data_IF_063930878609
#
_entry.id   IF_063930878609
#
_cell.length_a   1.000
_cell.length_b   1.000
_cell.length_c   1.000
_cell.angle_alpha   90.00
_cell.angle_beta   90.00
_cell.angle_gamma   90.00
#
_symmetry.space_group_name_H-M   'P 1'
#
loop_
_entity.id
_entity.type
_entity.pdbx_description
1 polymer ?
#
# COMPACT_ATOMS: atom_id res chain seq x y z
N UNK A 1 26.84 -30.57 10.05
CA UNK A 1 28.16 -29.62 10.04
C UNK A 1 28.58 -29.50 8.68
N UNK A 2 29.35 -31.03 8.00
CA UNK A 2 29.73 -30.63 6.82
C UNK A 2 28.92 -29.89 5.52
N UNK A 3 27.73 -30.79 5.63
CA UNK A 3 26.44 -30.37 4.69
C UNK A 3 26.06 -28.15 4.67
N UNK A 4 26.77 -27.89 6.35
CA UNK A 4 25.96 -26.74 6.48
C UNK A 4 27.17 -25.89 5.78
N UNK A 5 28.39 -26.55 5.48
CA UNK A 5 30.05 -25.76 5.63
C UNK A 5 29.41 -26.00 3.77
N UNK A 6 29.25 -26.85 3.38
CA UNK A 6 28.75 -27.26 1.65
C UNK A 6 28.15 -26.26 1.44
N UNK A 7 27.24 -25.66 1.81
CA UNK A 7 26.13 -24.94 1.55
C UNK A 7 26.11 -23.59 1.60
N UNK A 8 26.86 -23.17 2.83
CA UNK A 8 27.72 -21.78 2.54
C UNK A 8 28.58 -21.80 1.25
N UNK A 9 29.43 -22.19 1.63
CA UNK A 9 30.55 -22.62 0.66
C UNK A 9 30.46 -22.50 -0.91
N UNK A 10 28.83 -22.54 -1.33
CA UNK A 10 28.54 -22.41 -2.62
C UNK A 10 27.26 -21.27 -2.70
N UNK A 11 26.81 -20.82 -1.65
CA UNK A 11 26.15 -19.62 -1.59
C UNK A 11 26.94 -18.36 -1.56
N UNK A 12 28.72 -18.54 -0.78
CA UNK A 12 29.66 -17.42 -0.59
C UNK A 12 30.08 -16.67 -1.52
N UNK A 13 30.36 -17.68 -3.04
CA UNK A 13 30.73 -17.33 -3.95
C UNK A 13 29.52 -16.63 -5.06
N UNK A 14 28.23 -16.83 -4.84
CA UNK A 14 26.88 -16.73 -6.00
C UNK A 14 27.03 -14.93 -5.24
N UNK A 15 26.30 -15.00 -3.64
CA UNK A 15 26.35 -13.55 -3.08
C UNK A 15 26.82 -12.11 -3.99
N UNK A 16 28.28 -12.42 -3.88
CA UNK A 16 29.00 -11.31 -4.32
C UNK A 16 28.88 -10.82 -6.38
N UNK A 17 28.59 -12.39 -6.86
CA UNK A 17 28.26 -12.13 -7.93
C UNK A 17 26.65 -11.85 -8.28
N UNK A 18 26.21 -11.77 -7.23
CA UNK A 18 24.90 -10.97 -7.66
C UNK A 18 24.48 -9.60 -7.43
N UNK A 19 25.15 -9.17 -6.13
CA UNK A 19 25.62 -7.48 -6.06
C UNK A 19 26.73 -7.05 -7.18
N UNK A 20 27.16 -7.69 -7.68
CA UNK A 20 28.24 -7.14 -8.85
C UNK A 20 27.34 -7.22 -9.94
N UNK A 21 26.15 -8.40 -10.44
CA UNK A 21 25.17 -7.79 -11.30
C UNK A 21 24.00 -6.39 -11.24
N UNK A 22 23.84 -6.53 -9.70
CA UNK A 22 23.15 -5.36 -9.56
C UNK A 22 24.00 -3.98 -9.49
N UNK A 23 25.08 -3.99 -8.87
CA UNK A 23 26.10 -2.84 -9.39
C UNK A 23 25.99 -2.63 -10.69
N UNK A 24 26.49 -3.40 -11.62
CA UNK A 24 26.44 -3.48 -13.22
C UNK A 24 25.29 -2.95 -13.92
N UNK A 25 23.66 -2.82 -13.53
CA UNK A 25 22.55 -2.48 -13.50
C UNK A 25 22.04 -1.49 -13.25
N UNK A 26 22.67 -1.03 -12.16
CA UNK A 26 23.25 0.58 -11.64
C UNK A 26 23.54 1.30 -12.31
N UNK A 27 24.67 1.10 -12.75
CA UNK A 27 25.31 2.06 -13.59
C UNK A 27 24.75 1.63 -14.94
N UNK A 28 24.55 1.11 -15.61
CA UNK A 28 23.67 0.81 -16.96
C UNK A 28 22.09 1.95 -16.74
N UNK A 29 21.80 1.71 -15.16
CA UNK A 29 20.07 2.11 -15.23
C UNK A 29 18.88 1.62 -15.84
N UNK A 30 19.62 0.22 -15.77
CA UNK A 30 18.66 -0.67 -15.95
C UNK A 30 18.24 -1.72 -14.97
N UNK A 31 16.88 -2.13 -14.71
CA UNK A 31 15.98 -2.99 -13.64
C UNK A 31 16.16 -4.29 -14.47
N UNK A 32 16.44 -5.31 -13.61
CA UNK A 32 16.22 -6.71 -13.96
C UNK A 32 14.70 -7.36 -14.45
N UNK A 33 13.98 -6.42 -13.88
CA UNK A 33 12.52 -6.60 -13.79
C UNK A 33 12.26 -8.12 -12.84
N UNK A 34 12.77 -8.09 -12.19
CA UNK A 34 12.60 -9.38 -11.32
C UNK A 34 11.06 -8.88 -10.12
N UNK A 35 11.52 -7.76 -9.57
CA UNK A 35 10.40 -7.18 -8.85
C UNK A 35 8.66 -6.35 -9.44
N UNK A 36 9.20 -6.57 -10.71
CA UNK A 36 7.98 -5.91 -11.11
C UNK A 36 7.26 -7.19 -11.28
N UNK A 37 7.64 -8.82 -12.08
CA UNK A 37 7.73 -10.29 -12.25
C UNK A 37 7.09 -10.68 -11.03
N UNK A 38 7.74 -10.48 -9.52
CA UNK A 38 7.46 -10.58 -8.31
C UNK A 38 6.32 -9.80 -7.93
N UNK A 39 5.87 -8.63 -7.95
CA UNK A 39 4.51 -8.16 -8.06
C UNK A 39 3.82 -8.37 -8.61
N UNK A 40 3.25 -9.02 -9.88
CA UNK A 40 2.61 -9.22 -10.80
C UNK A 40 2.67 -10.82 -10.34
N UNK A 41 3.05 -11.47 -9.68
CA UNK A 41 2.91 -12.91 -9.10
C UNK A 41 1.95 -13.15 -7.86
N UNK A 42 2.79 -11.69 -7.28
CA UNK A 42 1.80 -11.63 -6.15
C UNK A 42 0.03 -11.16 -6.71
N UNK A 43 -0.13 -9.95 -7.22
CA UNK A 43 -1.36 -9.66 -7.62
C UNK A 43 -2.02 -10.94 -7.79
N UNK A 44 -1.79 -12.15 -8.77
CA UNK A 44 -2.18 -13.19 -8.95
C UNK A 44 -2.09 -14.17 -7.92
N UNK A 45 -1.77 -14.08 -6.79
CA UNK A 45 -1.56 -15.11 -5.70
C UNK A 45 -3.15 -14.33 -4.65
N UNK A 46 -3.02 -12.87 -4.95
CA UNK A 46 -3.93 -12.47 -3.84
C UNK A 46 -5.49 -12.25 -5.14
N UNK A 47 -5.43 -12.46 -6.23
CA UNK A 47 -7.09 -12.44 -7.10
C UNK A 47 -7.18 -13.58 -6.12
N UNK A 48 -5.84 -14.84 -6.64
CA UNK A 48 -6.78 -16.13 -6.42
C UNK A 48 -7.51 -16.21 -5.22
N UNK A 49 -6.77 -15.60 -3.76
CA UNK A 49 -6.73 -15.83 -2.24
C UNK A 49 -8.62 -15.43 -2.13
N UNK A 50 -8.73 -13.80 -3.08
CA UNK A 50 -10.47 -13.52 -2.78
C UNK A 50 -11.15 -14.21 -3.44
N UNK A 51 -11.03 -14.91 -4.55
CA UNK A 51 -11.91 -15.72 -5.09
C UNK A 51 -11.88 -17.08 -3.90
N UNK A 52 -11.27 -17.42 -3.40
CA UNK A 52 -11.78 -18.61 -2.08
C UNK A 52 -12.23 -17.78 -1.30
N UNK A 53 -12.15 -16.55 -0.52
CA UNK A 53 -13.15 -16.00 0.73
C UNK A 53 -14.22 -15.56 -0.47
N UNK A 54 -14.59 -15.19 -1.09
CA UNK A 54 -15.89 -14.86 -1.86
C UNK A 54 -16.73 -16.64 -2.01
N UNK A 55 -15.87 -17.72 -1.76
CA UNK A 55 -16.99 -18.49 -2.13
C UNK A 55 -17.39 -19.61 -0.75
N UNK A 56 -16.42 -19.18 0.28
CA UNK A 56 -16.71 -19.58 1.69
C UNK A 56 -17.86 -18.67 2.66
N UNK A 57 -17.57 -17.43 1.96
CA UNK A 57 -18.64 -16.07 2.85
C UNK A 57 -20.47 -16.58 1.42
N UNK A 58 -19.94 -16.83 0.33
CA UNK A 58 -21.30 -16.91 -0.31
C UNK A 58 -21.99 -18.55 -0.10
N UNK A 59 -21.28 -19.31 0.23
CA UNK A 59 -21.76 -20.70 0.68
C UNK A 59 -22.51 -20.58 1.80
N UNK A 60 -21.80 -19.68 3.19
CA UNK A 60 -22.74 -19.58 4.34
C UNK A 60 -24.03 -18.40 4.14
N UNK A 61 -23.66 -17.71 3.52
CA UNK A 61 -25.14 -16.82 3.14
C UNK A 61 -26.52 -17.41 2.22
N UNK A 62 -25.88 -18.67 1.44
CA UNK A 62 -27.05 -19.73 0.99
C UNK A 62 -27.75 -20.46 2.05
N UNK A 63 -26.42 -20.99 3.10
CA UNK A 63 -27.32 -21.87 3.97
C UNK A 63 -28.15 -21.32 5.68
N UNK A 64 -27.90 -19.78 5.32
CA UNK A 64 -28.73 -18.84 6.30
C UNK A 64 -30.01 -18.74 5.29
N UNK A 65 -29.85 -18.34 4.15
CA UNK A 65 -30.69 -17.99 3.40
C UNK A 65 -31.89 -19.32 3.01
N UNK A 66 -31.54 -20.00 3.55
CA UNK A 66 -32.50 -21.40 3.30
C UNK A 66 -33.27 -21.87 4.47
N UNK A 67 -33.15 -21.15 5.49
CA UNK A 67 -34.34 -20.75 6.81
C UNK A 67 -35.16 -19.77 6.62
N UNK A 68 -34.63 -19.03 5.31
CA UNK A 68 -36.14 -18.14 4.71
C UNK A 68 -36.94 -18.22 3.57
N UNK A 69 -37.70 -19.26 3.64
CA UNK A 69 -39.20 -18.91 2.45
C UNK A 69 -39.08 -19.33 1.32
N UNK A 70 -40.05 -20.49 1.00
CA UNK A 70 -39.87 -21.58 -0.35
C UNK A 70 -40.59 -20.78 -0.99
N UNK A 71 -40.07 -19.64 -1.92
CA UNK A 71 -40.66 -19.19 -2.87
C UNK A 71 -39.30 -17.72 -3.69
N UNK A 72 -39.15 -18.37 -4.45
CA UNK A 72 -38.38 -17.61 -5.89
C UNK A 72 -37.11 -18.70 -6.55
N UNK A 73 -37.29 -19.67 -6.91
CA UNK A 73 -35.90 -20.30 -7.89
C UNK A 73 -35.75 -19.78 -9.21
N UNK A 74 -36.94 -18.59 -9.53
CA UNK A 74 -36.72 -18.10 -11.45
C UNK A 74 -36.29 -16.81 -11.59
N UNK A 75 -36.17 -15.78 -10.33
CA UNK A 75 -35.36 -14.94 -10.48
C UNK A 75 -33.19 -14.89 -9.85
N UNK A 76 -33.17 -15.96 -9.38
CA UNK A 76 -31.63 -16.09 -9.10
C UNK A 76 -30.61 -16.25 -10.30
N UNK A 77 -31.46 -16.76 -11.33
CA UNK A 77 -30.02 -16.73 -12.65
C UNK A 77 -30.14 -15.80 -13.63
N UNK A 78 -30.94 -14.79 -13.28
CA UNK A 78 -30.70 -13.61 -14.29
C UNK A 78 -30.29 -12.30 -13.47
N UNK A 79 -30.27 -12.51 -12.11
CA UNK A 79 -29.44 -11.46 -10.96
C UNK A 79 -27.57 -11.96 -11.28
N UNK A 80 -27.39 -13.19 -11.32
CA UNK A 80 -25.84 -13.27 -11.36
C UNK A 80 -24.87 -12.94 -12.59
N UNK A 81 -25.91 -12.31 -13.87
CA UNK A 81 -25.14 -11.56 -14.93
C UNK A 81 -24.84 -10.28 -14.69
N UNK A 82 -25.63 -9.87 -14.11
CA UNK A 82 -25.66 -8.12 -14.09
C UNK A 82 -25.09 -7.25 -13.37
N UNK A 83 -24.48 -8.22 -11.96
CA UNK A 83 -23.40 -7.79 -10.85
C UNK A 83 -22.48 -7.64 -11.71
N UNK A 84 -21.77 -7.06 -12.44
CA UNK A 84 -20.23 -6.66 -13.08
C UNK A 84 -20.50 -5.11 -13.06
N UNK A 85 -21.76 -4.80 -13.55
CA UNK A 85 -21.88 -3.04 -13.68
C UNK A 85 -22.42 -2.52 -12.64
N UNK A 86 -22.26 -1.23 -11.83
CA UNK A 86 -23.00 -0.77 -10.25
C UNK A 86 -22.33 -1.43 -8.85
N UNK A 87 -21.28 -1.09 -8.11
CA UNK A 87 -20.91 -0.76 -7.20
C UNK A 87 -21.17 0.21 -6.52
N UNK A 88 -22.64 0.59 -6.59
CA UNK A 88 -23.13 2.30 -5.95
C UNK A 88 -24.66 1.52 -5.55
N UNK A 89 -24.87 0.68 -4.70
CA UNK A 89 -25.94 0.18 -4.45
C UNK A 89 -26.22 -0.85 -2.60
N UNK A 90 -25.34 -0.55 -2.24
CA UNK A 90 -25.29 -1.24 -1.21
C UNK A 90 -25.05 -0.14 0.08
N UNK A 91 -26.26 0.09 0.72
CA UNK A 91 -26.11 1.14 1.50
C UNK A 91 -25.12 0.40 2.80
N UNK A 92 -24.04 0.86 3.62
CA UNK A 92 -22.93 0.58 4.34
C UNK A 92 -23.71 -0.11 5.61
N UNK A 93 -24.93 0.93 5.99
CA UNK A 93 -25.57 0.78 6.99
C UNK A 93 -26.71 0.37 6.90
N UNK A 94 -28.00 -0.71 7.20
CA UNK A 94 -29.00 -0.31 7.63
C UNK A 94 -29.89 0.30 8.49
N UNK A 95 -30.76 1.46 7.62
CA UNK A 95 -30.84 2.34 8.19
C UNK A 95 -32.27 2.71 9.15
N UNK A 96 -31.58 1.61 10.37
CA UNK A 96 -32.93 1.52 11.12
C UNK A 96 -32.86 2.87 12.46
N UNK A 97 -32.26 3.75 12.39
CA UNK A 97 -32.59 5.10 12.97
C UNK A 97 -33.46 6.23 12.09
N UNK A 98 -33.15 5.89 11.22
CA UNK A 98 -34.01 6.54 9.54
C UNK A 98 -35.33 6.28 9.76
N UNK A 99 -35.50 4.91 9.35
CA UNK A 99 -36.75 4.51 9.67
C UNK A 99 -37.70 4.21 11.13
N UNK A 100 -36.86 4.06 12.40
CA UNK A 100 -37.74 4.15 13.43
C UNK A 100 -38.17 5.59 13.70
N UNK A 101 -37.93 6.60 12.95
CA UNK A 101 -37.85 8.47 12.92
C UNK A 101 -39.96 8.38 12.01
N UNK A 102 -39.41 7.88 10.42
CA UNK A 102 -40.41 7.35 9.83
C UNK A 102 -41.75 7.16 10.27
N UNK A 103 -41.45 5.41 11.22
CA UNK A 103 -42.45 4.82 12.35
C UNK A 103 -43.09 5.75 13.10
N UNK A 104 -42.40 6.26 13.52
CA UNK A 104 -43.04 7.26 14.82
C UNK A 104 -43.33 8.51 14.21
N UNK A 105 -43.44 9.33 13.19
CA UNK A 105 -43.94 10.23 12.45
C UNK A 105 -45.45 9.75 12.20
N UNK A 106 -45.43 8.62 11.25
CA UNK A 106 -46.58 7.96 11.02
C UNK A 106 -47.78 7.46 12.16
N UNK A 107 -47.54 7.45 13.07
CA UNK A 107 -47.86 6.74 14.61
C UNK A 107 -48.46 8.40 14.89
N UNK A 108 -47.93 9.34 14.92
CA UNK A 108 -48.09 10.44 15.97
C UNK A 108 -49.26 11.38 15.26
N UNK A 109 -48.91 10.96 13.68
CA UNK A 109 -49.93 11.71 12.79
C UNK A 109 -51.48 10.86 12.40
N UNK A 110 -51.30 9.65 13.11
CA UNK A 110 -52.80 8.85 13.02
C UNK A 110 -52.99 8.54 14.49
N UNK A 111 -52.40 9.01 15.71
CA UNK A 111 -53.05 8.52 17.38
C UNK A 111 -52.85 10.00 18.25
N UNK A 112 -53.87 11.08 18.09
CA UNK A 112 -53.22 12.42 19.14
C UNK A 112 -52.99 12.08 20.54
N UNK A 113 -52.54 10.82 20.95
CA UNK A 113 -51.82 10.79 21.93
C UNK A 113 -50.99 11.65 22.64
N UNK A 114 -51.39 12.15 24.23
CA UNK A 114 -50.34 12.85 24.90
C UNK A 114 -49.48 11.93 25.72
N UNK A 115 -48.05 11.48 25.15
CA UNK A 115 -47.21 11.41 26.23
C UNK A 115 -46.12 11.93 26.74
N UNK A 116 -45.66 11.33 28.12
CA UNK A 116 -44.67 12.48 28.70
C UNK A 116 -43.88 12.59 28.04
N UNK A 117 -43.98 14.04 28.60
CA UNK A 117 -43.49 15.23 27.38
C UNK A 117 -41.57 14.87 27.62
N UNK A 118 -41.01 14.99 28.53
CA UNK A 118 -39.48 14.83 29.08
C UNK A 118 -39.01 13.79 27.66
N UNK A 119 -39.38 12.49 28.22
CA UNK A 119 -39.30 11.39 27.61
C UNK A 119 -39.26 11.13 26.29
N UNK A 120 -40.26 11.48 25.84
CA UNK A 120 -40.16 11.62 24.02
C UNK A 120 -39.23 12.74 23.54
N UNK A 121 -39.10 13.93 24.06
CA UNK A 121 -38.08 15.18 23.52
C UNK A 121 -36.80 14.21 23.74
N UNK A 122 -36.35 13.61 24.85
CA UNK A 122 -35.14 13.18 24.87
C UNK A 122 -35.06 11.96 24.06
N UNK A 123 -36.02 10.84 23.98
CA UNK A 123 -35.71 9.97 23.06
C UNK A 123 -35.62 10.45 21.59
N UNK A 124 -36.74 11.22 21.33
CA UNK A 124 -36.74 11.77 19.28
C UNK A 124 -35.80 12.80 19.19
N UNK A 125 -35.02 14.10 20.23
CA UNK A 125 -33.55 14.22 20.40
C UNK A 125 -32.54 13.15 19.71
N UNK A 126 -32.72 12.59 20.86
CA UNK A 126 -31.08 11.48 20.34
C UNK A 126 -31.54 10.50 19.20
N UNK A 127 -32.77 9.96 18.38
CA UNK A 127 -32.75 9.53 17.11
C UNK A 127 -33.00 10.58 16.06
N UNK A 128 -32.76 11.91 16.28
CA UNK A 128 -32.95 12.74 15.34
C UNK A 128 -31.19 13.01 15.22
N UNK A 129 -30.48 12.86 16.10
CA UNK A 129 -28.91 13.10 16.48
C UNK A 129 -28.51 12.03 15.35
N UNK A 130 -28.83 11.01 15.55
CA UNK A 130 -28.38 9.85 15.07
C UNK A 130 -28.42 9.45 14.11
N UNK A 131 -29.77 9.64 13.32
CA UNK A 131 -30.35 9.58 11.87
C UNK A 131 -29.42 10.66 11.27
N UNK A 132 -29.05 12.10 11.76
CA UNK A 132 -28.08 13.18 11.37
C UNK A 132 -26.76 12.46 11.04
N UNK A 133 -26.31 11.96 12.18
CA UNK A 133 -24.66 11.21 11.92
C UNK A 133 -25.27 10.22 11.14
N UNK A 134 -25.95 9.48 10.46
CA UNK A 134 -26.16 8.32 9.85
C UNK A 134 -26.15 8.73 8.55
N UNK A 135 -26.24 9.88 8.17
CA UNK A 135 -26.92 10.69 6.79
C UNK A 135 -25.55 11.36 5.79
N UNK A 136 -24.59 11.49 7.72
CA UNK A 136 -23.33 12.02 7.38
C UNK A 136 -22.24 10.84 6.77
N UNK A 137 -22.42 9.79 7.64
CA UNK A 137 -21.43 8.37 7.41
C UNK A 137 -21.86 7.76 5.88
N UNK A 138 -23.52 8.09 5.27
CA UNK A 138 -23.97 7.90 4.01
C UNK A 138 -23.51 8.78 3.01
N UNK A 139 -22.79 10.20 3.16
CA UNK A 139 -22.66 11.50 2.76
C UNK A 139 -21.71 10.84 1.70
N UNK A 140 -22.73 11.44 -0.13
CA UNK A 140 -21.48 10.93 -1.40
C UNK A 140 -19.54 11.67 -1.07
N UNK A 141 -19.79 12.66 0.02
CA UNK A 141 -18.24 13.28 -0.39
C UNK A 141 -17.14 12.19 1.03
N UNK A 142 -18.01 11.61 1.97
CA UNK A 142 -17.28 10.65 2.89
C UNK A 142 -16.85 9.69 2.45
N UNK A 143 -18.17 9.45 1.54
CA UNK A 143 -17.33 7.83 1.01
C UNK A 143 -16.34 7.93 -0.18
N UNK A 144 -16.37 9.54 -0.27
CA UNK A 144 -14.97 9.15 -1.51
C UNK A 144 -13.66 9.56 -1.02
N UNK A 145 -13.90 9.45 0.46
CA UNK A 145 -12.35 9.67 1.79
C UNK A 145 -12.44 8.16 2.36
N UNK A 146 -13.35 7.56 1.88
CA UNK A 146 -13.44 6.36 2.63
C UNK A 146 -12.34 5.56 1.80
N UNK A 147 -10.75 5.15 1.58
CA UNK A 147 -10.28 4.62 0.89
C UNK A 147 -11.06 3.31 0.42
N UNK A 148 -10.75 2.73 -0.64
CA UNK A 148 -11.44 1.96 -1.34
C UNK A 148 -10.44 1.23 -1.02
N UNK A 149 -11.37 0.15 -0.21
CA UNK A 149 -11.05 -1.34 0.30
C UNK A 149 -11.03 -2.41 -0.99
N UNK A 150 -9.54 -2.20 -1.77
CA UNK A 150 -9.32 -3.52 -3.28
C UNK A 150 -9.77 -4.48 -2.63
N UNK A 151 -11.24 -5.24 -3.64
CA UNK A 151 -11.71 -6.49 -3.51
C UNK A 151 -10.34 -7.53 -3.88
N UNK A 152 -9.13 -7.55 -3.37
CA UNK A 152 -8.37 -8.59 -2.78
C UNK A 152 -8.06 -8.63 -1.86
N UNK A 153 -8.14 -10.09 -1.35
CA UNK A 153 -7.54 -10.47 -0.36
C UNK A 153 -6.09 -10.23 -0.11
N UNK A 154 -5.67 -9.23 1.00
CA UNK A 154 -4.12 -9.22 1.38
C UNK A 154 -3.86 -9.65 2.72
N UNK A 155 -2.73 -9.77 2.62
CA UNK A 155 -1.59 -11.13 3.83
C UNK A 155 -2.23 -9.60 5.19
N UNK A 156 -2.44 -8.86 5.09
CA UNK A 156 -2.78 -7.77 6.09
C UNK A 156 -4.00 -7.51 6.45
N UNK A 157 -5.50 -8.36 5.83
CA UNK A 157 -6.72 -8.21 5.93
C UNK A 157 -6.90 -9.48 6.84
N UNK A 158 -5.86 -10.00 7.55
CA UNK A 158 -6.36 -10.85 8.30
C UNK A 158 -6.12 -10.66 9.80
N UNK A 159 -5.48 -9.56 9.80
CA UNK A 159 -5.28 -8.78 10.89
C UNK A 159 -6.80 -7.73 11.25
N UNK A 160 -7.72 -8.17 10.27
CA UNK A 160 -8.67 -7.24 10.96
C UNK A 160 -9.86 -8.42 11.47
N UNK A 161 -10.39 -7.69 12.69
CA UNK A 161 -11.26 -8.68 14.14
C UNK A 161 -12.17 -9.31 13.47
N UNK A 162 -13.16 -9.01 12.27
CA UNK A 162 -13.97 -9.69 11.46
C UNK A 162 -13.43 -10.91 10.71
N UNK A 163 -12.34 -11.17 10.72
CA UNK A 163 -11.99 -12.63 9.80
C UNK A 163 -11.39 -13.52 10.03
N UNK A 164 -12.22 -14.04 11.34
CA UNK A 164 -11.65 -15.36 12.22
C UNK A 164 -11.69 -16.57 11.76
N UNK A 165 -12.31 -16.87 10.75
CA UNK A 165 -12.17 -18.22 10.02
C UNK A 165 -11.90 -18.30 8.79
N UNK A 166 -10.41 -17.49 8.56
CA UNK A 166 -10.65 -18.01 6.94
C UNK A 166 -9.41 -19.80 6.29
N UNK A 167 -10.28 -20.03 5.27
CA UNK A 167 -10.03 -21.26 5.07
C UNK A 167 -8.25 -21.80 4.96
N UNK A 168 -7.98 -22.80 5.59
CA UNK A 168 -6.46 -23.39 5.69
C UNK A 168 -5.22 -23.28 4.89
N UNK A 169 -6.06 -23.65 3.54
CA UNK A 169 -5.39 -22.78 2.39
C UNK A 169 -4.84 -21.38 2.42
N UNK A 170 -5.15 -20.48 2.92
CA UNK A 170 -5.19 -19.00 2.86
C UNK A 170 -4.51 -18.79 4.00
N UNK A 171 -4.23 -19.24 5.13
CA UNK A 171 -3.92 -19.70 6.27
C UNK A 171 -2.06 -20.08 5.99
N UNK A 172 -1.72 -21.65 5.62
CA UNK A 172 -0.20 -21.75 4.72
C UNK A 172 -0.01 -20.74 3.59
N UNK A 173 -0.93 -20.01 2.93
CA UNK A 173 -0.25 -18.78 2.01
C UNK A 173 0.36 -17.93 3.12
N UNK A 174 -0.42 -16.79 3.76
CA UNK A 174 -0.02 -16.47 4.46
C UNK A 174 1.53 -16.76 5.90
N UNK A 175 1.34 -18.10 6.11
CA UNK A 175 2.23 -18.14 6.70
C UNK A 175 3.65 -18.36 5.76
N UNK A 176 3.36 -18.65 4.53
CA UNK A 176 4.48 -18.47 4.03
C UNK A 176 5.08 -17.58 3.62
N UNK A 177 4.03 -16.31 2.87
CA UNK A 177 4.20 -14.97 2.73
C UNK A 177 5.07 -14.15 3.82
N UNK A 178 4.57 -14.69 5.20
CA UNK A 178 5.11 -14.00 6.44
C UNK A 178 6.93 -14.39 6.28
N UNK A 179 7.32 -15.74 6.44
CA UNK A 179 8.42 -16.67 6.29
C UNK A 179 9.35 -15.88 5.18
N UNK A 180 8.64 -16.00 4.12
CA UNK A 180 10.08 -15.37 2.64
C UNK A 180 9.99 -13.70 2.76
N UNK A 181 8.90 -13.52 3.65
CA UNK A 181 9.05 -11.42 3.87
C UNK A 181 10.37 -11.27 4.81
N UNK A 182 10.51 -11.94 6.21
CA UNK A 182 10.97 -12.16 7.19
C UNK A 182 12.23 -12.20 7.41
N UNK A 183 12.47 -13.94 6.81
CA UNK A 183 13.46 -14.99 6.89
C UNK A 183 14.36 -14.85 5.81
N UNK A 184 14.04 -13.66 4.13
CA UNK A 184 14.70 -13.87 2.86
C UNK A 184 14.73 -12.33 2.57
N UNK A 185 13.78 -11.89 2.35
CA UNK A 185 13.53 -10.78 1.71
C UNK A 185 14.09 -9.21 2.48
N UNK A 186 13.61 -9.34 3.54
CA UNK A 186 14.03 -8.30 4.60
C UNK A 186 15.50 -8.27 4.68
N UNK A 187 16.37 -9.42 5.25
CA UNK A 187 17.72 -9.95 5.17
C UNK A 187 18.69 -9.15 4.04
N UNK A 188 18.08 -9.75 3.08
CA UNK A 188 18.56 -9.67 1.09
C UNK A 188 18.25 -7.86 0.99
N UNK A 189 17.28 -7.16 2.01
CA UNK A 189 17.27 -5.84 1.62
C UNK A 189 18.37 -4.88 2.48
N UNK A 190 18.17 -5.45 3.82
CA UNK A 190 19.27 -5.01 4.57
C UNK A 190 20.25 -4.83 4.25
N UNK A 191 21.00 -5.95 3.32
CA UNK A 191 22.45 -5.98 2.70
C UNK A 191 22.57 -4.65 1.94
N UNK A 192 21.38 -5.24 1.07
CA UNK A 192 21.72 -4.51 -0.19
C UNK A 192 21.54 -3.01 0.67
N UNK A 193 21.25 -2.67 1.49
CA UNK A 193 20.66 -0.90 1.50
C UNK A 193 22.11 -0.91 2.22
N UNK A 194 22.95 -1.83 2.80
CA UNK A 194 24.39 -1.56 3.80
C UNK A 194 25.54 -1.46 2.98
N UNK A 195 25.20 -1.98 1.70
CA UNK A 195 26.46 -2.01 0.69
C UNK A 195 26.03 -1.06 -0.33
N UNK A 196 25.08 -0.59 -0.41
CA UNK A 196 24.86 1.18 -1.07
C UNK A 196 25.27 2.31 -0.34
N UNK A 197 25.11 1.81 1.07
CA UNK A 197 25.42 3.07 1.99
C UNK A 197 27.24 2.77 2.06
N UNK A 198 28.01 1.91 2.19
CA UNK A 198 28.96 1.61 2.07
C UNK A 198 29.96 2.38 0.69
N UNK A 199 29.33 1.28 -0.35
CA UNK A 199 29.83 2.43 -1.79
C UNK A 199 29.71 3.55 -2.06
N UNK A 200 28.80 4.35 -1.28
CA UNK A 200 28.40 5.86 -1.32
C UNK A 200 29.24 6.39 -0.54
N UNK A 201 29.99 5.83 0.41
CA UNK A 201 30.90 6.54 0.71
C UNK A 201 32.54 6.43 0.40
N UNK A 202 32.50 4.80 0.49
CA UNK A 202 34.19 4.57 -0.57
C UNK A 202 33.83 5.46 -2.06
N UNK A 203 32.96 5.73 -2.76
CA UNK A 203 33.30 5.93 -3.84
C UNK A 203 32.82 8.09 -3.93
N UNK A 204 32.28 8.02 -2.97
CA UNK A 204 32.14 9.79 -2.79
C UNK A 204 33.91 10.20 -2.31
N UNK A 205 34.12 9.72 -1.26
CA UNK A 205 35.39 9.35 -0.76
C UNK A 205 36.89 9.53 -2.02
N UNK A 206 36.44 8.70 -2.61
CA UNK A 206 37.66 8.34 -3.78
C UNK A 206 37.39 9.18 -4.58
N UNK A 207 36.47 9.75 -5.05
CA UNK A 207 35.99 11.15 -5.89
C UNK A 207 36.66 12.34 -5.28
N UNK A 208 36.97 12.44 -4.07
CA UNK A 208 37.48 13.48 -3.37
C UNK A 208 39.02 13.64 -3.90
N UNK A 209 39.30 13.32 -3.81
CA UNK A 209 41.28 12.78 -4.42
C UNK A 209 41.38 13.00 -5.93
N UNK A 210 40.07 13.39 -6.86
CA UNK A 210 40.38 13.80 -7.96
C UNK A 210 40.61 14.90 -8.15
N UNK A 211 41.54 16.09 -8.40
CA UNK A 211 41.78 17.20 -8.79
C UNK A 211 41.42 18.28 -9.76
N UNK A 212 41.29 17.37 -10.88
CA UNK A 212 40.73 17.96 -12.18
C UNK A 212 38.58 18.16 -11.56
N UNK A 213 38.45 19.41 -11.78
CA UNK A 213 37.51 19.89 -11.53
C UNK A 213 36.22 19.30 -12.81
N UNK A 214 36.21 19.14 -13.80
CA UNK A 214 35.51 18.63 -15.10
C UNK A 214 35.30 16.95 -14.28
N UNK A 215 36.29 16.47 -14.32
CA UNK A 215 36.42 14.73 -14.14
C UNK A 215 35.70 14.59 -12.74
N UNK A 216 35.97 14.84 -11.69
CA UNK A 216 35.43 15.30 -10.39
C UNK A 216 33.74 15.60 -10.72
N UNK A 217 33.29 16.09 -11.17
CA UNK A 217 32.01 16.39 -11.33
C UNK A 217 31.29 15.68 -11.84
N UNK A 218 32.01 15.25 -13.06
CA UNK A 218 31.13 14.37 -14.15
C UNK A 218 30.99 12.47 -13.12
N UNK A 219 32.29 12.46 -12.33
CA UNK A 219 32.31 11.51 -12.14
C UNK A 219 31.12 11.23 -10.44
N UNK A 220 31.21 12.45 -10.10
CA UNK A 220 30.17 12.47 -8.78
C UNK A 220 29.08 12.54 -9.50
N UNK A 221 28.47 13.17 -10.14
CA UNK A 221 27.35 12.87 -11.00
C UNK A 221 27.01 11.10 -10.91
N UNK A 222 27.81 10.50 -11.94
CA UNK A 222 27.22 9.17 -12.01
C UNK A 222 27.35 8.38 -11.18
N UNK A 223 28.26 8.56 -10.27
CA UNK A 223 28.42 8.16 -8.85
C UNK A 223 27.41 8.33 -7.78
N UNK A 224 26.79 9.43 -7.85
CA UNK A 224 25.42 9.17 -7.06
C UNK A 224 24.33 8.86 -7.79
N UNK A 225 24.35 8.84 -8.92
CA UNK A 225 22.92 8.37 -9.65
C UNK A 225 22.95 6.99 -8.84
N UNK A 226 24.43 6.15 -9.63
CA UNK A 226 24.49 4.84 -9.10
C UNK A 226 24.29 3.95 -7.66
N UNK A 227 24.69 5.24 -6.93
CA UNK A 227 24.63 4.54 -5.30
C UNK A 227 23.12 5.01 -5.30
N UNK A 228 22.23 6.04 -5.82
CA UNK A 228 20.89 5.92 -5.44
C UNK A 228 19.90 5.45 -5.94
N UNK A 229 20.44 4.61 -7.27
CA UNK A 229 19.62 3.56 -7.61
C UNK A 229 19.46 2.00 -6.88
N UNK A 230 20.87 1.97 -6.25
CA UNK A 230 21.36 0.99 -5.15
C UNK A 230 20.47 1.13 -4.02
N UNK A 231 20.31 2.26 -3.31
CA UNK A 231 19.63 2.73 -2.40
C UNK A 231 18.48 2.31 -2.11
N UNK A 232 17.55 2.69 -3.77
CA UNK A 232 16.24 2.48 -3.92
C UNK A 232 16.21 1.27 -4.04
N UNK A 233 16.48 0.40 -5.03
CA UNK A 233 16.39 -1.18 -4.95
C UNK A 233 16.82 -2.36 -3.52
N UNK A 234 17.30 -1.70 -2.58
CA UNK A 234 17.36 -2.14 -1.21
C UNK A 234 15.77 -1.85 -0.62
N UNK A 235 14.77 -0.78 -1.04
CA UNK A 235 13.68 0.03 -0.44
C UNK A 235 12.83 -1.41 -1.38
N UNK A 236 13.14 -1.99 -2.51
CA UNK A 236 12.25 -2.78 -3.75
C UNK A 236 11.01 -1.54 -4.11
N UNK A 237 11.52 0.00 -4.05
CA UNK A 237 10.62 0.39 -4.96
C UNK A 237 10.55 0.23 -6.55
N UNK A 238 9.50 0.46 -6.96
CA UNK A 238 9.10 -0.05 -8.67
C UNK A 238 8.55 1.80 -8.73
N UNK A 239 9.78 2.29 -9.65
CA UNK A 239 9.15 3.74 -9.80
C UNK A 239 8.76 3.77 -11.56
N UNK A 240 8.43 4.43 -12.04
CA UNK A 240 7.94 4.84 -13.50
C UNK A 240 7.65 6.15 -13.62
N UNK A 241 8.73 6.69 -14.43
CA UNK A 241 8.44 8.17 -14.55
C UNK A 241 7.92 8.39 -15.92
N UNK A 242 6.92 9.29 -15.49
CA UNK A 242 6.18 10.20 -16.90
C UNK A 242 6.01 11.59 -17.47
N UNK A 243 6.23 11.63 -18.58
CA UNK A 243 6.48 13.04 -19.00
C UNK A 243 7.93 13.37 -18.96
N UNK A 244 8.77 12.32 -19.36
CA UNK A 244 10.28 12.95 -19.23
C UNK A 244 10.69 13.90 -19.68
N UNK A 245 9.67 14.59 -20.84
CA UNK A 245 10.18 15.90 -21.49
C UNK A 245 9.93 16.77 -21.04
N UNK A 246 9.76 16.95 -19.67
CA UNK A 246 9.32 18.24 -18.47
C UNK A 246 10.26 18.39 -17.66
N UNK A 247 10.89 17.56 -17.61
CA UNK A 247 12.42 16.62 -16.84
C UNK A 247 12.93 18.49 -16.31
N UNK A 248 13.41 18.76 -15.19
CA UNK A 248 13.73 19.93 -14.93
C UNK A 248 15.60 19.41 -15.68
N UNK A 249 15.67 20.49 -16.70
CA UNK A 249 17.44 20.23 -16.99
C UNK A 249 18.36 21.50 -16.45
N UNK A 250 19.65 21.70 -17.06
CA UNK A 250 20.65 22.42 -16.38
C UNK A 250 20.27 23.70 -16.01
N UNK A 251 19.46 24.08 -14.57
CA UNK A 251 19.78 24.97 -14.04
C UNK A 251 17.79 24.99 -13.50
N UNK A 252 16.87 24.64 -13.91
CA UNK A 252 15.54 24.06 -13.82
C UNK A 252 15.26 23.61 -12.09
N UNK A 253 14.49 24.19 -11.82
CA UNK A 253 13.73 23.77 -10.38
C UNK A 253 12.89 22.74 -10.56
N UNK A 254 12.80 22.01 -9.43
CA UNK A 254 11.76 20.88 -9.43
C UNK A 254 11.41 20.95 -7.78
N UNK A 255 9.67 20.91 -7.70
CA UNK A 255 9.19 21.23 -6.72
C UNK A 255 8.70 19.94 -6.54
N UNK A 256 8.69 19.31 -5.21
CA UNK A 256 7.65 18.23 -4.84
C UNK A 256 6.79 18.67 -3.92
N UNK A 257 5.65 18.10 -3.33
CA UNK A 257 4.93 18.27 -2.16
C UNK A 257 5.60 17.83 -1.17
N UNK A 258 5.86 16.70 -1.21
CA UNK A 258 6.82 15.96 0.36
C UNK A 258 8.50 15.86 -0.47
N UNK A 259 9.07 16.81 0.97
CA UNK A 259 10.05 16.07 0.51
C UNK A 259 11.22 15.33 1.50
N UNK A 260 10.86 14.22 2.00
CA UNK A 260 11.40 13.31 2.64
C UNK A 260 12.87 12.44 1.93
N UNK A 261 13.44 12.68 2.71
CA UNK A 261 15.01 11.99 2.15
C UNK A 261 14.93 10.57 1.01
N UNK A 262 13.66 9.88 1.66
CA UNK A 262 13.03 8.67 0.74
C UNK A 262 12.79 9.40 -0.87
N UNK A 263 12.04 10.24 -0.54
CA UNK A 263 11.46 11.58 -2.11
C UNK A 263 12.81 11.24 -2.83
N UNK A 264 13.39 12.06 -2.03
CA UNK A 264 14.82 12.94 -2.73
C UNK A 264 15.56 11.38 -3.28
N UNK A 265 15.91 10.31 -2.79
CA UNK A 265 16.72 9.35 -3.18
C UNK A 265 15.39 8.99 -4.52
N UNK A 266 14.09 8.52 -4.54
CA UNK A 266 13.50 8.35 -6.17
C UNK A 266 13.48 9.38 -6.77
N UNK A 267 13.75 10.48 -6.97
CA UNK A 267 13.76 11.60 -7.72
C UNK A 267 15.71 11.25 -8.16
N UNK A 268 16.43 11.17 -7.16
CA UNK A 268 17.72 11.14 -7.48
C UNK A 268 17.55 9.76 -8.51
N UNK A 269 17.34 8.85 -8.31
CA UNK A 269 17.38 7.64 -9.59
C UNK A 269 17.46 8.00 -10.99
N UNK A 270 17.15 9.33 -11.41
CA UNK A 270 16.59 9.72 -13.02
C UNK A 270 17.69 10.69 -12.78
N UNK A 271 17.46 11.72 -11.98
CA UNK A 271 18.30 12.75 -11.74
C UNK A 271 19.34 13.48 -10.65
N UNK A 272 20.67 13.74 -10.85
CA UNK A 272 21.61 14.41 -9.57
C UNK A 272 20.92 15.55 -9.33
N UNK A 273 19.91 15.65 -8.66
CA UNK A 273 19.66 16.98 -7.86
C UNK A 273 20.30 17.61 -6.87
N UNK A 274 19.87 18.60 -6.91
CA UNK A 274 20.94 19.32 -5.19
C UNK A 274 19.22 19.90 -4.54
N UNK A 275 19.55 19.54 -3.44
CA UNK A 275 18.64 19.60 -2.39
C UNK A 275 18.52 21.00 -1.49
N UNK A 276 17.88 21.56 -1.73
CA UNK A 276 17.39 22.66 -0.71
C UNK A 276 16.46 22.93 0.30
N UNK A 277 16.87 22.20 1.42
CA UNK A 277 15.96 22.04 2.38
C UNK A 277 15.93 23.26 3.33
N UNK A 278 14.87 23.71 4.02
CA UNK A 278 14.52 24.77 5.40
C UNK A 278 15.38 24.07 6.53
N UNK A 279 15.76 24.57 7.11
CA UNK A 279 16.91 24.08 8.39
C UNK A 279 15.81 24.39 9.29
N UNK A 280 14.98 22.97 9.93
CA UNK A 280 14.36 22.08 10.78
C UNK A 280 15.17 22.22 11.95
N UNK A 281 14.59 22.81 13.17
CA UNK A 281 15.17 22.49 14.55
C UNK A 281 15.62 20.80 14.75
N UNK A 282 16.38 20.21 15.48
CA UNK A 282 16.08 18.77 15.73
C UNK A 282 17.63 18.05 15.46
N UNK A 283 17.85 17.24 15.91
CA UNK A 283 19.04 16.28 15.27
C UNK A 283 19.81 16.38 13.59
N UNK A 284 18.78 16.20 12.64
CA UNK A 284 18.48 16.78 11.50
C UNK A 284 19.17 18.17 10.96
N UNK A 285 18.61 19.45 11.82
CA UNK A 285 19.49 20.46 11.62
C UNK A 285 20.74 20.83 12.28
N UNK A 286 21.88 19.76 12.58
CA UNK A 286 22.70 19.88 12.80
C UNK A 286 23.34 19.15 12.16
N UNK A 287 23.35 19.48 10.36
CA UNK A 287 24.38 19.09 9.67
C UNK A 287 24.15 20.39 8.67
N UNK A 288 25.21 20.59 8.52
CA UNK A 288 25.92 21.73 7.70
C UNK A 288 25.37 21.45 6.16
N UNK A 289 24.33 22.48 6.24
CA UNK A 289 24.06 22.59 4.26
C UNK A 289 25.25 22.94 3.41
N UNK A 290 25.85 21.85 2.96
CA UNK A 290 27.09 22.04 2.16
C UNK A 290 26.77 22.56 0.80
N UNK A 291 27.30 23.58 0.43
CA UNK A 291 26.74 24.96 -1.06
C UNK A 291 27.46 23.51 -1.52
#
# INVERSE_FOLDING_TARGET
MLGLIIGLSLIFPIFPIVILIIVILACLGKSAGVREKYAEYLIKTFEWGSTQEESVYGHRSEDDDLVADDRKETEKQKLKRRRRRSSGSYGIIVRKWSESIDSKLKKLDDSGEKHETIAVIVDDTFDFIMAGIESIIEDQVTSRFKAEELASWNLLTRTSIGFQHINWKLTCLWLLGFFLRYCILMPARLVLFVVGMVLMVIITSAVGYVSNPALKRWLNEHAMLMCMRICSRAFSSIIHFHDRENRATHGGICVANHTSPIDVMILSCDNCYAMVGQRQPGILGRFPTAY
#
